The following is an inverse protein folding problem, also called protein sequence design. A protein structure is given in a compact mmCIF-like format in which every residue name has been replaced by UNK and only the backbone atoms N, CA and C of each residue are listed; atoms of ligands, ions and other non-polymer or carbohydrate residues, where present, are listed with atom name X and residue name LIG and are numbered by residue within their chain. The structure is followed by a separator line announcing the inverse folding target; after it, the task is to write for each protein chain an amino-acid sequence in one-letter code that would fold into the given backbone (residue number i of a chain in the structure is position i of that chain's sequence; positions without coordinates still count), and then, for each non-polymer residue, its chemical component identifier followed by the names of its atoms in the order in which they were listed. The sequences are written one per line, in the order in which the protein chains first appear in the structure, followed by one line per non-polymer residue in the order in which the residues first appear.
data_IF_643407440389
#
_entry.id   IF_643407440389
#
_cell.length_a   1.000
_cell.length_b   1.000
_cell.length_c   1.000
_cell.angle_alpha   90.00
_cell.angle_beta   90.00
_cell.angle_gamma   90.00
#
_symmetry.space_group_name_H-M   'P 1'
#
loop_
_entity.id
_entity.type
_entity.pdbx_description
1 polymer ?
#
# COMPACT_ATOMS: atom_id res chain seq x y z
N UNK A 1 26.41 38.52 -50.12
CA UNK A 1 25.13 39.46 -49.58
C UNK A 1 24.32 38.18 -50.04
N UNK A 2 23.43 37.99 -49.50
CA UNK A 2 22.45 38.26 -48.07
C UNK A 2 22.02 39.21 -48.78
N UNK A 3 20.55 39.85 -48.90
CA UNK A 3 19.41 39.31 -48.71
C UNK A 3 18.43 39.33 -49.61
N UNK A 4 17.41 38.91 -49.46
CA UNK A 4 16.21 38.43 -49.06
C UNK A 4 15.12 37.41 -49.55
N UNK A 5 14.22 36.69 -48.71
CA UNK A 5 13.27 35.94 -49.47
C UNK A 5 11.89 36.16 -48.19
N UNK A 6 10.90 36.63 -48.10
CA UNK A 6 9.86 35.93 -47.51
C UNK A 6 9.52 34.94 -47.46
N UNK A 7 9.30 34.36 -46.28
CA UNK A 7 8.85 33.11 -45.94
C UNK A 7 7.43 33.13 -44.73
N UNK A 8 5.85 33.06 -44.99
CA UNK A 8 5.56 33.27 -44.13
C UNK A 8 5.11 32.04 -43.04
N UNK A 9 4.82 32.40 -42.12
CA UNK A 9 4.35 31.94 -40.70
C UNK A 9 3.32 31.44 -40.75
N UNK A 10 3.18 30.12 -41.08
CA UNK A 10 1.48 28.77 -40.82
C UNK A 10 2.36 27.99 -39.62
N UNK A 11 1.57 28.94 -38.36
CA UNK A 11 1.53 27.61 -37.71
C UNK A 11 0.22 27.22 -37.41
N UNK A 12 0.02 26.06 -37.78
CA UNK A 12 -1.24 25.30 -37.74
C UNK A 12 -1.42 24.50 -36.24
N UNK A 13 -2.39 24.49 -35.94
CA UNK A 13 -2.92 23.38 -34.70
C UNK A 13 -1.67 22.26 -33.88
N UNK A 14 -2.02 22.98 -32.61
CA UNK A 14 -1.96 22.46 -31.56
C UNK A 14 -2.54 22.92 -30.84
N UNK A 15 -4.32 21.95 -30.33
CA UNK A 15 -5.02 22.08 -29.42
C UNK A 15 -4.53 21.60 -28.38
N UNK A 16 -3.69 22.55 -27.35
CA UNK A 16 -3.49 21.62 -25.85
C UNK A 16 -4.20 21.33 -25.58
N UNK A 17 -5.17 20.32 -24.70
CA UNK A 17 -5.90 19.94 -23.94
C UNK A 17 -5.82 21.03 -22.49
N UNK A 18 -6.75 21.31 -22.41
CA UNK A 18 -6.65 21.97 -20.73
C UNK A 18 -5.88 21.18 -19.59
N UNK A 19 -5.30 21.56 -18.62
CA UNK A 19 -4.40 20.82 -17.84
C UNK A 19 -5.30 21.54 -16.73
N UNK A 20 -5.75 20.78 -15.61
CA UNK A 20 -6.45 21.28 -14.09
C UNK A 20 -5.57 22.14 -14.09
N UNK A 21 -6.14 23.36 -13.25
CA UNK A 21 -5.25 24.18 -12.69
C UNK A 21 -4.88 23.56 -11.37
N UNK A 22 -4.03 23.79 -10.36
CA UNK A 22 -3.85 23.61 -9.39
C UNK A 22 -4.66 24.16 -8.32
N UNK A 23 -5.57 23.83 -7.96
CA UNK A 23 -6.03 24.02 -7.12
C UNK A 23 -6.22 24.77 -5.80
N UNK A 24 -6.05 26.25 -6.18
CA UNK A 24 -6.01 26.84 -5.06
C UNK A 24 -7.07 26.76 -3.79
N UNK A 25 -6.15 26.59 -2.46
CA UNK A 25 -7.31 26.30 -1.34
C UNK A 25 -7.63 27.69 -1.00
N UNK A 26 -9.02 27.83 -0.95
CA UNK A 26 -9.54 29.63 -0.77
C UNK A 26 -9.02 29.93 0.81
N UNK A 27 -8.25 30.74 0.71
CA UNK A 27 -7.98 31.45 2.24
C UNK A 27 -9.13 32.39 2.57
N UNK A 28 -10.30 31.37 3.55
CA UNK A 28 -11.23 31.84 3.40
C UNK A 28 -11.31 32.45 5.13
N UNK A 29 -12.26 33.82 5.35
CA UNK A 29 -12.07 34.45 6.37
C UNK A 29 -12.68 33.86 7.24
N UNK A 30 -12.40 34.57 8.55
CA UNK A 30 -13.14 33.63 10.00
C UNK A 30 -14.84 33.97 10.38
N UNK A 31 -15.11 34.97 8.87
CA UNK A 31 -16.91 34.91 9.18
C UNK A 31 -17.49 33.67 8.35
N UNK A 32 -16.72 33.14 7.31
CA UNK A 32 -17.35 32.48 6.30
C UNK A 32 -17.21 30.76 7.10
N UNK A 33 -16.29 30.76 8.11
CA UNK A 33 -16.30 29.66 8.65
C UNK A 33 -17.63 28.40 9.13
N UNK A 34 -18.42 29.56 9.59
CA UNK A 34 -19.96 29.04 10.32
C UNK A 34 -20.79 28.10 8.69
N UNK A 35 -20.26 28.29 7.75
CA UNK A 35 -20.96 28.09 6.62
C UNK A 35 -20.02 27.56 6.15
N UNK A 36 -18.84 26.77 6.26
CA UNK A 36 -18.08 26.02 5.51
C UNK A 36 -18.39 24.71 6.12
N UNK A 37 -19.41 24.19 4.64
CA UNK A 37 -19.59 22.71 4.67
C UNK A 37 -18.59 22.10 4.24
N UNK A 38 -17.78 21.71 5.28
CA UNK A 38 -16.55 20.39 4.54
C UNK A 38 -17.08 19.76 3.83
N UNK A 39 -16.47 19.27 2.36
CA UNK A 39 -17.41 18.08 1.04
C UNK A 39 -16.97 17.11 2.20
N UNK A 40 -17.92 16.39 2.48
CA UNK A 40 -18.54 15.02 2.40
C UNK A 40 -17.37 14.12 2.01
N UNK A 41 -16.26 14.07 2.02
CA UNK A 41 -15.19 12.93 1.30
C UNK A 41 -15.91 12.11 0.31
N UNK A 42 -16.40 12.71 -1.20
CA UNK A 42 -17.07 11.78 -1.85
C UNK A 42 -17.14 10.26 -1.61
N UNK A 43 -18.44 9.94 -1.44
CA UNK A 43 -18.43 8.46 -1.01
C UNK A 43 -17.38 7.71 -1.99
N UNK A 44 -16.41 6.98 -1.11
CA UNK A 44 -15.61 6.33 -2.81
C UNK A 44 -16.16 4.90 -2.54
N UNK A 45 -16.58 5.11 -4.09
CA UNK A 45 -17.32 3.56 -4.44
C UNK A 45 -16.79 2.53 -3.71
N UNK A 46 -17.64 1.43 -3.47
CA UNK A 46 -17.76 0.41 -2.44
C UNK A 46 -16.63 -0.85 -2.68
N UNK A 47 -15.52 -0.71 -2.33
CA UNK A 47 -14.36 -1.40 -3.05
C UNK A 47 -14.80 -2.99 -3.54
N UNK A 48 -14.26 -3.66 -4.90
CA UNK A 48 -14.52 -4.57 -5.08
C UNK A 48 -13.07 -5.86 -4.98
N UNK A 49 -13.77 -6.43 -4.23
CA UNK A 49 -12.68 -7.88 -3.65
C UNK A 49 -12.87 -8.64 -4.39
N UNK A 50 -11.98 -9.44 -4.60
CA UNK A 50 -12.21 -10.50 -5.45
C UNK A 50 -10.29 -11.79 -4.82
N UNK A 51 -10.72 -13.10 -5.21
CA UNK A 51 -9.53 -14.05 -5.36
C UNK A 51 -8.59 -13.02 -6.15
N UNK A 52 -7.08 -13.80 -5.74
CA UNK A 52 -6.04 -13.69 -6.70
C UNK A 52 -6.58 -13.64 -7.94
N UNK A 53 -6.09 -13.36 -9.24
CA UNK A 53 -5.93 -13.52 -10.37
C UNK A 53 -4.39 -14.39 -10.75
N UNK A 54 -4.42 -15.29 -11.72
CA UNK A 54 -3.60 -16.25 -11.33
C UNK A 54 -2.10 -15.11 -11.87
N UNK A 55 -2.08 -14.63 -12.57
CA UNK A 55 -1.56 -13.03 -12.93
C UNK A 55 -0.84 -12.68 -11.34
N UNK A 56 -1.70 -12.56 -10.83
CA UNK A 56 -1.46 -11.55 -9.22
C UNK A 56 -0.79 -12.65 -8.45
N UNK A 57 -1.35 -14.13 -8.28
CA UNK A 57 -0.32 -14.72 -7.47
C UNK A 57 0.67 -15.09 -8.22
N UNK A 58 0.90 -14.95 -9.45
CA UNK A 58 2.49 -15.04 -10.06
C UNK A 58 3.13 -14.21 -9.29
N UNK A 59 3.20 -12.87 -9.86
CA UNK A 59 3.60 -11.73 -9.20
C UNK A 59 4.09 -12.10 -7.66
N UNK A 60 2.62 -12.30 -6.91
CA UNK A 60 3.03 -12.19 -5.11
C UNK A 60 4.41 -13.63 -4.85
N UNK A 61 4.37 -14.25 -5.78
CA UNK A 61 5.32 -15.27 -5.80
C UNK A 61 6.76 -15.01 -6.30
N UNK A 62 7.32 -14.40 -7.34
CA UNK A 62 7.76 -13.36 -7.79
C UNK A 62 8.35 -12.26 -6.53
N UNK A 63 7.54 -11.71 -5.65
CA UNK A 63 8.06 -10.89 -4.59
C UNK A 63 8.40 -11.68 -3.34
N UNK A 64 7.68 -12.75 -3.00
CA UNK A 64 8.12 -13.74 -2.22
C UNK A 64 9.78 -14.26 -2.27
N UNK A 65 10.03 -14.64 -3.85
CA UNK A 65 11.34 -15.15 -3.76
C UNK A 65 12.56 -14.14 -3.85
N UNK A 66 12.11 -12.81 -4.46
CA UNK A 66 13.05 -11.85 -4.45
C UNK A 66 13.39 -11.54 -2.71
N UNK A 67 12.51 -11.38 -1.93
CA UNK A 67 12.57 -10.88 -0.72
C UNK A 67 13.14 -12.18 0.17
N UNK A 68 13.26 -13.50 -0.20
CA UNK A 68 13.99 -14.23 0.08
C UNK A 68 15.78 -14.65 -0.13
N UNK A 69 15.60 -14.57 -1.30
CA UNK A 69 17.14 -14.26 -2.19
C UNK A 69 17.69 -12.59 -1.65
N UNK A 70 17.25 -11.28 -0.98
CA UNK A 70 17.48 -10.60 -0.41
C UNK A 70 18.18 -10.92 0.70
N UNK A 71 17.49 -11.90 1.71
CA UNK A 71 17.71 -12.65 3.01
C UNK A 71 18.64 -13.38 2.96
N UNK A 72 19.00 -14.65 1.92
CA UNK A 72 20.08 -14.70 1.56
C UNK A 72 21.23 -14.74 1.75
N UNK A 73 21.30 -13.73 0.39
CA UNK A 73 22.78 -12.91 -0.31
C UNK A 73 23.02 -11.93 0.80
N UNK A 74 22.31 -10.85 1.80
CA UNK A 74 22.41 -10.21 2.02
C UNK A 74 22.69 -10.35 4.33
N UNK A 75 21.99 -11.41 4.51
CA UNK A 75 22.11 -12.17 5.93
C UNK A 75 22.52 -12.73 6.14
N UNK A 76 22.68 -13.89 5.49
CA UNK A 76 22.72 -15.25 5.43
C UNK A 76 21.87 -16.59 5.55
N UNK A 77 20.41 -16.07 5.20
CA UNK A 77 19.12 -16.51 6.14
C UNK A 77 18.68 -17.68 5.22
N UNK A 78 18.88 -18.81 4.77
CA UNK A 78 18.40 -20.02 3.74
C UNK A 78 17.19 -19.85 4.15
N UNK A 79 16.42 -19.87 4.86
CA UNK A 79 15.23 -20.28 5.39
C UNK A 79 13.77 -19.15 5.81
N UNK A 80 12.79 -18.78 5.22
CA UNK A 80 11.88 -18.06 5.54
C UNK A 80 10.36 -19.03 5.98
N UNK A 81 10.25 -19.22 6.53
CA UNK A 81 8.64 -20.10 6.81
C UNK A 81 7.14 -19.57 7.08
N UNK A 82 7.34 -18.19 7.28
CA UNK A 82 6.12 -17.39 7.80
C UNK A 82 6.38 -17.62 9.14
N UNK A 83 6.97 -18.01 9.92
CA UNK A 83 6.60 -17.70 11.43
C UNK A 83 7.22 -16.57 12.06
N UNK A 84 6.56 -16.57 13.34
CA UNK A 84 7.10 -15.58 14.16
C UNK A 84 8.47 -15.38 14.58
N UNK A 85 9.22 -16.29 14.68
CA UNK A 85 10.73 -16.02 14.49
C UNK A 85 11.22 -15.41 13.60
N UNK A 86 10.67 -15.25 12.52
CA UNK A 86 11.36 -14.87 11.18
C UNK A 86 11.08 -12.99 11.11
N UNK A 87 10.35 -12.87 11.88
CA UNK A 87 10.08 -11.22 12.17
C UNK A 87 11.57 -10.71 12.47
N UNK A 88 12.27 -11.30 13.17
CA UNK A 88 13.91 -11.19 13.02
C UNK A 88 14.71 -11.00 12.09
N UNK A 89 14.07 -11.79 10.91
CA UNK A 89 14.80 -11.87 9.77
C UNK A 89 14.70 -10.62 8.83
N UNK A 90 13.44 -9.85 9.15
CA UNK A 90 12.83 -8.85 8.04
C UNK A 90 13.58 -7.54 8.85
N UNK A 91 13.27 -7.19 10.42
CA UNK A 91 14.09 -6.48 11.35
C UNK A 91 15.58 -6.11 10.91
N UNK A 92 16.37 -7.51 10.72
CA UNK A 92 17.85 -6.68 10.45
C UNK A 92 18.07 -6.89 8.96
N UNK A 93 16.75 -6.44 8.16
CA UNK A 93 17.11 -5.87 6.87
C UNK A 93 17.23 -4.16 6.87
N UNK A 94 16.14 -3.75 8.03
CA UNK A 94 16.32 -2.60 8.40
C UNK A 94 17.23 -1.89 9.48
N UNK A 95 17.76 -2.40 10.07
CA UNK A 95 18.77 -2.26 11.26
C UNK A 95 20.31 -2.45 10.32
N UNK A 96 20.51 -2.72 9.44
CA UNK A 96 21.51 -3.23 8.94
C UNK A 96 21.36 -2.21 7.41
N UNK A 97 20.98 -1.84 7.50
CA UNK A 97 20.60 -0.76 6.23
C UNK A 97 20.72 -1.54 4.84
N UNK A 98 20.38 -2.41 4.61
CA UNK A 98 20.41 -3.49 3.58
C UNK A 98 19.81 -3.35 2.10
N UNK A 99 18.60 -2.12 2.42
CA UNK A 99 17.56 -1.63 1.73
C UNK A 99 17.67 -0.39 2.20
N UNK A 100 18.09 0.83 0.77
CA UNK A 100 17.87 2.30 0.99
C UNK A 100 16.65 2.52 1.38
N UNK A 101 16.14 3.81 1.59
CA UNK A 101 14.88 4.89 2.02
C UNK A 101 14.49 4.38 0.62
N UNK A 102 14.87 4.74 -1.01
CA UNK A 102 14.11 4.72 -2.14
C UNK A 102 13.68 3.42 -2.79
N UNK A 103 14.48 1.95 -1.99
CA UNK A 103 13.93 0.80 -2.58
C UNK A 103 12.31 0.37 -2.21
N UNK A 104 11.91 0.99 -2.51
CA UNK A 104 10.36 0.86 -2.76
C UNK A 104 9.44 -0.37 -2.86
N UNK A 105 10.34 -1.27 -4.27
CA UNK A 105 9.46 -2.36 -4.75
C UNK A 105 10.44 -3.36 -3.65
N UNK A 106 11.18 -3.10 -3.30
CA UNK A 106 12.00 -4.30 -2.25
C UNK A 106 11.88 -4.36 -0.92
N UNK A 107 11.29 -2.54 -0.33
CA UNK A 107 10.80 -3.03 0.75
C UNK A 107 8.71 -3.55 0.66
N UNK A 108 8.39 -3.59 -0.57
CA UNK A 108 7.10 -4.08 -0.65
C UNK A 108 7.27 -5.64 -1.20
N UNK A 109 8.58 -6.01 -1.22
CA UNK A 109 8.59 -7.42 -1.69
C UNK A 109 9.11 -8.10 -0.23
N UNK A 110 9.15 -7.36 1.01
CA UNK A 110 9.37 -7.56 2.65
C UNK A 110 8.01 -7.17 3.02
N UNK A 111 7.22 -6.60 2.62
CA UNK A 111 5.80 -6.64 2.94
C UNK A 111 4.90 -7.41 2.51
N UNK A 112 5.47 -7.94 1.55
CA UNK A 112 4.89 -9.26 1.18
C UNK A 112 5.21 -10.39 2.16
N UNK A 113 6.23 -10.90 2.49
CA UNK A 113 7.01 -11.49 3.52
C UNK A 113 6.35 -11.98 4.86
N UNK A 114 6.43 -10.37 5.29
CA UNK A 114 5.22 -9.62 6.70
C UNK A 114 3.90 -10.44 6.31
N UNK A 115 3.22 -10.36 5.40
CA UNK A 115 1.99 -10.51 5.14
C UNK A 115 1.42 -11.74 5.58
N UNK A 116 2.55 -12.78 5.00
CA UNK A 116 2.81 -14.39 5.00
C UNK A 116 2.35 -14.16 6.48
N UNK A 117 3.19 -14.01 7.22
CA UNK A 117 4.10 -13.98 8.56
C UNK A 117 1.91 -13.71 9.14
N UNK A 118 1.17 -12.54 9.13
CA UNK A 118 0.23 -12.44 9.20
C UNK A 118 -1.25 -13.08 9.09
N UNK A 119 -0.66 -13.67 7.88
CA UNK A 119 -1.77 -14.48 6.73
C UNK A 119 -2.09 -15.66 7.86
N UNK A 120 -0.47 -16.48 8.30
CA UNK A 120 -0.45 -17.55 8.84
C UNK A 120 -1.06 -17.40 10.47
N UNK A 121 -0.21 -16.35 11.36
CA UNK A 121 -1.31 -16.41 12.27
C UNK A 121 -2.13 -16.22 12.99
N UNK A 122 -2.94 -15.06 11.96
CA UNK A 122 -4.72 -14.68 11.78
C UNK A 122 -5.32 -15.21 11.76
N UNK A 123 -5.15 -16.02 10.72
CA UNK A 123 -6.28 -17.58 9.44
C UNK A 123 -6.61 -16.38 8.57
N UNK A 124 -5.74 -15.35 8.21
CA UNK A 124 -5.81 -14.45 7.02
C UNK A 124 -5.34 -15.32 5.47
N UNK A 125 -6.89 -14.77 4.75
CA UNK A 125 -6.41 -15.01 2.79
C UNK A 125 -5.70 -13.75 2.04
N UNK A 126 -4.91 -14.10 1.15
CA UNK A 126 -4.77 -12.83 0.38
C UNK A 126 -6.00 -12.63 -0.65
N UNK A 127 -6.22 -11.34 -0.73
CA UNK A 127 -7.58 -11.12 -1.75
C UNK A 127 -6.67 -9.93 -2.64
N UNK A 128 -7.44 -9.67 -3.87
CA UNK A 128 -7.32 -8.57 -4.93
C UNK A 128 -8.60 -7.68 -4.39
N UNK A 129 -7.85 -6.37 -3.55
CA UNK A 129 -8.82 -5.55 -3.16
C UNK A 129 -8.91 -4.22 -4.26
N UNK A 130 -10.21 -3.87 -4.97
CA UNK A 130 -9.94 -2.46 -6.22
C UNK A 130 -11.18 -1.76 -5.82
N UNK A 131 -10.67 -0.18 -5.75
CA UNK A 131 -10.99 1.25 -4.94
C UNK A 131 -10.47 1.84 -6.30
N UNK A 132 -10.86 3.24 -6.45
CA UNK A 132 -10.87 4.27 -7.30
C UNK A 132 -9.53 4.63 -7.31
N UNK A 133 -8.47 4.32 -6.28
CA UNK A 133 -6.93 4.36 -6.20
C UNK A 133 -5.81 3.21 -7.25
N UNK A 134 -7.04 2.03 -7.72
CA UNK A 134 -6.49 0.90 -8.36
C UNK A 134 -6.51 -0.07 -7.58
N UNK A 135 -5.76 -0.99 -7.73
CA UNK A 135 -5.81 -2.62 -7.61
C UNK A 135 -5.20 -3.07 -6.89
N UNK A 136 -5.19 -3.17 -5.37
CA UNK A 136 -4.00 -3.45 -3.66
C UNK A 136 -4.40 -4.89 -3.87
N UNK A 137 -3.09 -5.67 -3.08
CA UNK A 137 -2.81 -6.47 -2.65
C UNK A 137 -3.34 -6.59 -1.08
N UNK A 138 -3.96 -7.42 -0.83
CA UNK A 138 -4.14 -7.26 1.08
C UNK A 138 -4.86 -8.43 1.49
N UNK A 139 -4.88 -8.56 2.59
CA UNK A 139 -5.17 -10.14 3.64
C UNK A 139 -6.36 -9.60 4.22
N UNK A 140 -7.86 -10.38 3.82
CA UNK A 140 -8.60 -10.37 4.62
C UNK A 140 -9.22 -11.46 5.31
N UNK A 141 -10.11 -11.41 6.30
CA UNK A 141 -10.31 -11.98 7.43
C UNK A 141 -12.04 -12.69 6.87
N UNK A 142 -11.78 -14.00 6.34
CA UNK A 142 -13.15 -14.68 6.33
C UNK A 142 -13.70 -13.41 4.77
N UNK A 143 -15.12 -13.78 4.85
CA UNK A 143 -15.82 -12.75 3.57
C UNK A 143 -16.23 -11.33 4.63
N UNK A 144 -15.46 -10.89 5.22
CA UNK A 144 -16.18 -9.72 5.94
C UNK A 144 -14.98 -8.60 5.30
N UNK A 145 -15.89 -7.74 5.79
CA UNK A 145 -14.58 -6.14 5.15
C UNK A 145 -13.67 -5.55 5.96
N UNK A 146 -13.07 -6.37 6.69
CA UNK A 146 -11.67 -6.42 7.43
C UNK A 146 -10.04 -6.25 6.86
N UNK A 147 -9.37 -5.83 6.64
CA UNK A 147 -8.38 -5.91 5.54
C UNK A 147 -6.81 -5.01 6.08
N UNK A 148 -5.68 -5.97 5.72
CA UNK A 148 -4.92 -5.51 6.70
C UNK A 148 -3.79 -5.50 5.03
N UNK A 149 -3.21 -4.39 4.82
CA UNK A 149 -2.50 -3.63 3.72
C UNK A 149 -0.94 -3.73 4.15
N UNK A 150 -0.26 -5.01 3.83
CA UNK A 150 1.00 -5.13 4.21
C UNK A 150 1.99 -4.84 3.30
N UNK A 151 1.70 -4.86 2.11
CA UNK A 151 2.72 -4.74 1.07
C UNK A 151 3.02 -3.78 1.46
N UNK A 152 2.65 -2.34 1.02
CA UNK A 152 3.08 -1.19 0.91
C UNK A 152 3.85 -0.05 2.35
N UNK A 153 2.95 -1.07 3.19
CA UNK A 153 3.36 -0.44 4.98
C UNK A 153 4.47 -0.46 5.26
N UNK A 154 5.70 -0.98 5.07
CA UNK A 154 7.56 -0.26 4.74
C UNK A 154 7.68 0.42 3.90
N UNK A 155 7.36 0.24 2.57
CA UNK A 155 7.93 1.60 1.63
C UNK A 155 7.58 2.75 2.22
N UNK A 156 5.77 3.13 2.41
CA UNK A 156 5.13 4.33 3.05
C UNK A 156 6.25 4.97 4.32
N UNK A 157 6.76 3.88 5.45
CA UNK A 157 7.54 4.27 6.23
C UNK A 157 8.84 5.09 5.91
N UNK A 158 9.19 4.28 5.02
CA UNK A 158 10.52 4.96 4.55
C UNK A 158 10.58 5.91 3.92
N UNK A 159 9.25 6.11 3.41
CA UNK A 159 8.83 7.62 2.11
C UNK A 159 9.04 8.62 3.37
N UNK A 160 8.28 8.37 4.18
CA UNK A 160 8.11 9.43 5.48
C UNK A 160 8.94 9.70 6.41
N UNK A 161 10.43 9.00 6.33
CA UNK A 161 11.42 8.82 7.44
C UNK A 161 11.37 8.37 8.50
N UNK A 162 9.80 7.68 8.83
CA UNK A 162 9.42 6.51 9.88
C UNK A 162 10.12 5.27 10.28
N UNK A 163 10.57 5.19 11.39
CA UNK A 163 11.27 4.07 12.23
C UNK A 163 10.84 2.75 11.77
N UNK A 164 10.86 1.51 11.29
CA UNK A 164 10.69 0.52 11.01
C UNK A 164 10.96 -0.24 12.39
N UNK A 165 9.60 -0.91 13.58
CA UNK A 165 9.70 -1.87 14.51
C UNK A 165 8.82 -3.04 13.73
N UNK A 166 9.27 -3.96 12.88
CA UNK A 166 8.40 -4.84 12.57
C UNK A 166 7.69 -5.58 13.85
N UNK A 167 8.25 -5.98 15.19
CA UNK A 167 7.62 -5.86 16.59
C UNK A 167 6.65 -5.22 16.62
N UNK A 168 6.69 -4.05 16.55
CA UNK A 168 5.67 -3.15 17.61
C UNK A 168 4.62 -3.16 16.21
N UNK A 169 4.89 -3.16 14.79
CA UNK A 169 4.33 -3.11 13.60
C UNK A 169 3.79 -4.07 14.21
N UNK A 170 3.79 -5.32 13.71
CA UNK A 170 2.97 -7.20 14.37
C UNK A 170 2.02 -6.63 15.75
N UNK A 171 2.44 -6.55 16.86
CA UNK A 171 1.41 -6.01 17.78
C UNK A 171 0.16 -5.43 17.71
N UNK A 172 0.90 -3.88 16.90
CA UNK A 172 -0.34 -2.91 16.74
C UNK A 172 -1.59 -4.39 15.53
N UNK A 173 -0.70 -4.56 14.52
CA UNK A 173 -2.05 -5.29 14.02
C UNK A 173 -2.61 -6.14 14.31
N UNK A 174 -1.75 -6.87 15.30
CA UNK A 174 -2.77 -7.96 15.76
C UNK A 174 -3.66 -7.78 16.76
N UNK A 175 -3.51 -6.23 17.60
CA UNK A 175 -4.74 -5.36 18.81
C UNK A 175 -5.42 -5.62 17.76
N UNK A 176 -5.65 -4.79 16.50
CA UNK A 176 -6.55 -4.32 15.64
C UNK A 176 -7.20 -5.78 14.76
N UNK A 177 -6.75 -6.86 14.33
CA UNK A 177 -7.02 -8.50 13.73
C UNK A 177 -7.74 -8.91 14.96
N UNK A 178 -7.73 -9.07 16.01
CA UNK A 178 -8.05 -9.64 17.47
C UNK A 178 -9.52 -8.59 17.82
N UNK A 179 -9.40 -7.11 17.81
CA UNK A 179 -10.44 -6.01 17.85
C UNK A 179 -11.80 -6.63 17.01
N UNK A 180 -11.17 -6.77 15.98
CA UNK A 180 -12.48 -6.60 14.55
C UNK A 180 -12.78 -7.99 14.89
N UNK A 181 -12.28 -9.14 14.81
CA UNK A 181 -12.19 -10.67 15.25
C UNK A 181 -13.96 -10.40 16.22
N UNK A 182 -13.42 -9.90 17.70
CA UNK A 182 -14.00 -9.99 18.48
C UNK A 182 -15.58 -9.01 18.36
N UNK A 183 -15.95 -8.24 17.25
CA UNK A 183 -16.71 -7.29 16.82
C UNK A 183 -17.26 -8.07 15.77
N UNK A 184 -16.82 -9.08 15.42
CA UNK A 184 -17.64 -9.82 14.52
C UNK A 184 -18.18 -11.11 14.83
N UNK A 185 -17.98 -11.41 15.67
CA UNK A 185 -18.09 -12.39 16.87
C UNK A 185 -19.37 -12.06 17.69
N UNK A 186 -19.64 -10.42 17.94
CA UNK A 186 -20.63 -9.90 18.73
C UNK A 186 -21.79 -10.04 17.66
N UNK A 187 -21.59 -9.49 16.23
CA UNK A 187 -22.68 -9.67 15.80
C UNK A 187 -23.63 -10.72 15.17
N UNK A 188 -22.51 -11.99 15.22
CA UNK A 188 -23.16 -13.05 14.18
C UNK A 188 -23.77 -13.55 15.30
N UNK A 189 -24.11 -13.45 16.66
CA UNK A 189 -24.31 -13.72 18.12
C UNK A 189 -25.75 -13.02 18.41
N UNK A 190 -26.38 -11.82 17.81
CA UNK A 190 -27.30 -10.87 17.68
C UNK A 190 -27.93 -11.17 16.57
N UNK A 191 -28.03 -11.96 15.82
CA UNK A 191 -28.35 -12.56 14.40
C UNK A 191 -28.93 -14.20 14.22
N UNK A 192 -28.39 -14.70 15.66
CA UNK A 192 -29.50 -16.08 16.56
C UNK A 192 -30.31 -15.49 17.38
#
# INVERSE_FOLDING_TARGET
MKALLLFVLMVSGCQVLAADEPAESPAMTPQELPGYQFDQKQAQAPAVVSDLSVGQSYYMDRQREEAKNLLSQKLGILHFNAELADMTSLQQLYDRKVLGKDDARDWQNVGVLFGDILAKQFSLHWVSYKDDLGISKCLQWRDTQNFVFPVTMFSKRMQFDEQIDVRAIYDDIKSTVEAFKAREARLGKAEE
#
